data_IF_232684578679
#
_entry.id   IF_232684578679
#
_cell.length_a   1.000
_cell.length_b   1.000
_cell.length_c   1.000
_cell.angle_alpha   90.00
_cell.angle_beta   90.00
_cell.angle_gamma   90.00
#
_symmetry.space_group_name_H-M   'P 1'
#
loop_
_entity.id
_entity.type
_entity.pdbx_description
1 polymer ?
#
# COMPACT_ATOMS: atom_id res chain seq x y z
N UNK A 1 -8.89 14.21 27.26
CA UNK A 1 -9.50 12.68 26.93
C UNK A 1 -8.94 11.73 28.38
N UNK A 2 -9.91 10.86 28.79
CA UNK A 2 -9.76 10.53 30.44
C UNK A 2 -8.12 9.88 30.07
N UNK A 3 -7.70 9.57 31.36
CA UNK A 3 -6.52 9.41 31.72
C UNK A 3 -6.43 7.71 31.39
N UNK A 4 -7.37 6.87 31.67
CA UNK A 4 -7.82 5.60 31.50
C UNK A 4 -8.11 5.29 29.47
N UNK A 5 -8.52 6.27 28.79
CA UNK A 5 -8.89 6.11 27.98
C UNK A 5 -7.69 5.22 26.84
N UNK A 6 -8.04 4.04 26.12
CA UNK A 6 -6.72 3.45 25.27
C UNK A 6 -6.82 3.86 24.43
N UNK A 7 -5.44 3.73 23.46
CA UNK A 7 -5.48 4.48 22.08
C UNK A 7 -6.89 3.54 21.20
N UNK A 8 -7.33 4.36 20.07
CA UNK A 8 -8.01 3.74 19.15
C UNK A 8 -8.59 4.71 18.21
N UNK A 9 -9.45 4.08 17.06
CA UNK A 9 -10.55 5.13 16.66
C UNK A 9 -11.88 5.12 17.25
N UNK A 10 -12.45 6.03 17.85
CA UNK A 10 -13.34 6.61 18.42
C UNK A 10 -14.61 7.08 17.67
N UNK A 11 -15.57 6.57 17.87
CA UNK A 11 -17.02 7.30 17.24
C UNK A 11 -17.91 7.61 18.01
N UNK A 12 -18.55 8.93 17.97
CA UNK A 12 -19.15 9.81 19.14
C UNK A 12 -20.42 10.03 18.48
N UNK A 13 -21.86 8.75 18.53
CA UNK A 13 -22.59 8.82 17.89
C UNK A 13 -23.65 9.80 18.20
N UNK A 14 -23.99 11.18 17.82
CA UNK A 14 -25.13 12.67 17.92
C UNK A 14 -26.02 11.84 17.41
N UNK A 15 -27.07 12.20 18.71
CA UNK A 15 -28.49 11.35 17.93
C UNK A 15 -29.31 12.08 18.11
N UNK A 16 -30.27 12.56 17.19
CA UNK A 16 -31.64 13.67 17.86
C UNK A 16 -32.24 13.24 18.79
N UNK A 17 -32.50 14.77 19.73
CA UNK A 17 -33.69 14.60 20.98
C UNK A 17 -34.69 14.66 20.96
N UNK A 18 -35.22 15.78 19.45
CA UNK A 18 -36.28 16.28 19.05
C UNK A 18 -36.64 15.07 18.56
N UNK A 19 -38.14 15.05 18.47
CA UNK A 19 -38.84 13.36 17.83
C UNK A 19 -38.80 13.24 16.74
N UNK A 20 -37.66 13.99 15.81
CA UNK A 20 -37.30 13.37 14.76
C UNK A 20 -36.16 12.83 14.57
N UNK A 21 -36.01 11.20 13.59
CA UNK A 21 -35.33 10.61 13.42
C UNK A 21 -34.54 11.17 12.84
N UNK A 22 -32.67 10.70 13.71
CA UNK A 22 -31.43 11.18 12.56
C UNK A 22 -30.50 10.77 13.75
N UNK A 23 -29.40 10.55 13.38
CA UNK A 23 -27.75 10.46 13.54
C UNK A 23 -26.70 11.19 12.88
N UNK A 24 -25.94 11.24 13.12
CA UNK A 24 -24.43 11.59 12.50
C UNK A 24 -23.45 10.80 13.88
N UNK A 25 -22.70 10.31 12.94
CA UNK A 25 -20.72 9.86 13.61
C UNK A 25 -19.94 11.22 13.85
N UNK A 26 -19.53 11.65 15.04
CA UNK A 26 -17.97 12.76 14.72
C UNK A 26 -16.88 11.07 14.97
N UNK A 27 -15.93 11.10 14.00
CA UNK A 27 -14.50 10.15 13.82
C UNK A 27 -13.94 10.90 15.00
N UNK A 28 -12.87 10.46 15.53
CA UNK A 28 -11.69 10.70 16.32
C UNK A 28 -10.87 10.23 16.95
N UNK A 29 -9.50 10.09 16.73
CA UNK A 29 -8.26 8.94 17.11
C UNK A 29 -7.80 9.58 18.98
N UNK A 30 -7.88 8.58 19.41
CA UNK A 30 -7.58 9.06 20.66
C UNK A 30 -5.68 8.25 21.24
N UNK A 31 -4.68 9.19 20.79
CA UNK A 31 -3.38 8.40 20.55
C UNK A 31 -2.87 7.87 21.84
N UNK A 32 -1.74 7.08 21.87
CA UNK A 32 -0.83 7.00 22.90
C UNK A 32 0.67 7.45 22.40
N UNK A 33 0.45 8.70 22.70
CA UNK A 33 1.91 9.58 22.78
C UNK A 33 2.97 8.82 23.75
N UNK A 34 2.68 7.95 25.18
CA UNK A 34 3.93 7.25 25.57
C UNK A 34 3.82 6.01 25.88
N UNK A 35 3.51 5.57 24.48
CA UNK A 35 3.71 4.56 24.38
C UNK A 35 4.72 3.54 23.55
N UNK A 36 4.29 1.96 23.09
CA UNK A 36 5.45 1.95 22.20
C UNK A 36 5.05 0.36 21.73
N UNK A 37 3.21 0.53 21.42
CA UNK A 37 2.81 -0.96 21.24
C UNK A 37 3.63 -1.59 19.71
N UNK A 38 3.55 -3.02 19.47
CA UNK A 38 3.79 -3.23 18.54
C UNK A 38 3.62 -2.93 17.03
N UNK A 39 2.35 -2.75 16.67
CA UNK A 39 1.89 -1.82 15.94
C UNK A 39 1.07 -0.59 15.96
N UNK A 40 1.73 0.34 15.01
CA UNK A 40 1.32 1.75 15.07
C UNK A 40 0.36 1.71 13.74
N UNK A 41 -1.36 1.66 13.98
CA UNK A 41 -2.13 2.03 12.56
C UNK A 41 -2.64 3.62 12.42
N UNK A 42 -1.74 3.82 11.27
CA UNK A 42 -2.51 5.15 10.46
C UNK A 42 -3.80 5.03 9.74
N UNK A 43 -4.50 6.01 10.30
CA UNK A 43 -6.12 6.15 10.05
C UNK A 43 -6.09 7.00 8.65
N UNK A 44 -6.64 6.73 7.47
CA UNK A 44 -6.70 7.51 6.42
C UNK A 44 -7.61 8.40 5.84
N UNK A 45 -7.38 9.52 7.35
CA UNK A 45 -8.22 10.68 8.09
C UNK A 45 -8.08 11.64 6.50
N UNK A 46 -7.07 11.44 5.87
CA UNK A 46 -6.71 12.57 4.47
C UNK A 46 -7.84 12.31 3.69
N UNK A 47 -8.36 10.65 3.07
CA UNK A 47 -9.17 10.48 2.48
C UNK A 47 -10.38 10.83 2.53
N UNK A 48 -10.57 10.56 3.87
CA UNK A 48 -11.73 10.68 4.54
C UNK A 48 -12.56 12.21 4.47
N UNK A 49 -11.29 13.24 4.50
CA UNK A 49 -11.95 14.30 4.37
C UNK A 49 -11.88 15.05 2.66
N UNK A 50 -10.71 14.17 2.30
CA UNK A 50 -10.85 14.26 0.79
C UNK A 50 -12.27 14.18 -0.01
N UNK A 51 -13.00 13.58 0.56
CA UNK A 51 -14.06 12.73 -0.30
C UNK A 51 -15.55 13.43 0.47
N UNK A 52 -15.05 13.85 1.56
CA UNK A 52 -16.30 14.44 2.70
C UNK A 52 -17.27 15.32 2.47
N UNK A 53 -18.23 15.08 1.47
CA UNK A 53 -19.21 15.77 0.69
C UNK A 53 -20.41 17.20 1.54
N UNK A 54 -19.70 16.76 3.50
CA UNK A 54 -20.88 17.72 3.48
C UNK A 54 -20.48 19.21 3.08
N UNK A 55 -21.63 19.81 3.27
CA UNK A 55 -21.78 21.27 2.70
C UNK A 55 -22.14 21.02 1.42
N UNK A 56 -21.35 20.48 0.42
CA UNK A 56 -22.16 20.37 -1.35
C UNK A 56 -20.83 20.21 -1.83
N UNK A 57 -19.57 20.80 -0.96
CA UNK A 57 -18.30 20.44 -1.42
C UNK A 57 -17.50 19.33 -1.31
N UNK A 58 -16.42 18.43 -2.28
CA UNK A 58 -15.10 17.94 -1.72
C UNK A 58 -14.26 18.07 -2.83
N UNK A 59 -13.05 17.21 -2.78
CA UNK A 59 -12.14 17.56 -3.54
C UNK A 59 -12.25 16.94 -4.92
N UNK A 60 -13.69 15.85 -5.10
CA UNK A 60 -13.97 15.38 -5.73
C UNK A 60 -15.25 15.65 -6.58
N UNK A 61 -16.29 17.04 -5.77
CA UNK A 61 -17.40 17.59 -6.03
C UNK A 61 -18.10 18.81 -5.53
N UNK A 62 -18.15 19.46 -6.28
CA UNK A 62 -18.37 20.91 -5.70
C UNK A 62 -19.28 22.50 -6.93
N UNK A 63 -19.22 23.15 -6.73
CA UNK A 63 -19.82 24.48 -7.24
C UNK A 63 -19.09 25.83 -6.84
N UNK A 64 -19.06 26.47 -7.83
CA UNK A 64 -18.76 26.44 -9.13
C UNK A 64 -17.51 26.35 -10.04
N UNK A 65 -16.60 25.62 -9.33
CA UNK A 65 -15.34 25.25 -9.98
C UNK A 65 -15.64 23.41 -9.90
N UNK A 66 -16.39 23.04 -9.58
CA UNK A 66 -17.01 20.99 -9.79
C UNK A 66 -16.46 20.52 -8.86
N UNK A 67 -15.08 21.08 -7.99
CA UNK A 67 -14.82 20.72 -6.75
C UNK A 67 -13.76 21.66 -6.18
N UNK A 68 -13.70 21.47 -4.66
CA UNK A 68 -13.16 21.72 -4.17
C UNK A 68 -11.60 22.05 -3.78
N UNK A 69 -10.90 22.89 -3.83
CA UNK A 69 -9.34 22.82 -3.83
C UNK A 69 -8.76 22.57 -2.59
N UNK A 70 -9.33 22.92 -1.47
CA UNK A 70 -9.48 22.92 0.39
C UNK A 70 -10.66 22.55 0.63
N UNK A 71 -10.11 21.47 2.13
CA UNK A 71 -11.01 20.41 2.62
C UNK A 71 -10.97 21.21 4.02
N UNK A 72 -11.65 21.61 4.95
CA UNK A 72 -11.76 21.78 6.32
C UNK A 72 -11.89 20.56 7.23
N UNK A 73 -10.92 20.08 8.16
CA UNK A 73 -11.58 19.03 9.66
C UNK A 73 -12.31 19.77 10.21
N UNK A 74 -12.51 21.34 10.08
CA UNK A 74 -14.03 21.60 10.98
C UNK A 74 -15.12 21.80 10.13
N UNK A 75 -15.23 20.39 10.03
CA UNK A 75 -16.78 20.29 9.24
C UNK A 75 -17.33 18.95 9.68
N UNK A 76 -18.30 19.03 9.91
CA UNK A 76 -18.90 17.86 10.07
C UNK A 76 -18.85 16.53 8.70
N UNK A 77 -19.03 15.28 9.18
CA UNK A 77 -19.11 14.24 8.15
C UNK A 77 -20.54 13.42 7.30
N UNK A 78 -20.49 13.49 6.08
CA UNK A 78 -21.81 13.18 6.17
C UNK A 78 -21.57 11.62 6.31
N UNK A 79 -21.98 10.86 7.39
CA UNK A 79 -22.26 9.79 8.07
C UNK A 79 -22.63 8.49 6.92
N UNK A 80 -21.97 7.91 6.45
CA UNK A 80 -22.60 6.65 5.75
C UNK A 80 -23.08 7.18 4.78
N UNK A 81 -22.43 7.83 3.94
CA UNK A 81 -22.48 9.45 2.61
C UNK A 81 -22.50 8.31 1.33
N UNK A 82 -22.63 9.33 0.39
CA UNK A 82 -22.26 8.61 -1.12
C UNK A 82 -21.48 7.76 -1.08
N UNK A 83 -19.98 8.00 -0.49
CA UNK A 83 -19.02 7.31 -0.64
C UNK A 83 -18.34 6.76 0.62
N UNK A 84 -19.14 4.96 0.49
CA UNK A 84 -18.98 4.59 1.60
C UNK A 84 -17.02 3.79 1.82
N UNK A 85 -17.05 3.44 0.51
CA UNK A 85 -15.70 3.10 0.28
C UNK A 85 -14.33 3.84 0.71
N UNK A 86 -14.85 5.20 0.88
CA UNK A 86 -13.65 6.06 1.42
C UNK A 86 -14.22 6.37 2.89
N UNK A 87 -14.70 5.48 3.62
CA UNK A 87 -14.83 5.64 4.86
C UNK A 87 -14.57 4.65 6.01
N UNK A 88 -14.16 5.08 7.46
CA UNK A 88 -13.02 4.05 8.14
C UNK A 88 -13.88 2.73 8.47
N UNK A 89 -15.69 2.60 8.09
CA UNK A 89 -16.13 1.65 7.78
C UNK A 89 -16.08 0.56 6.59
N UNK A 90 -15.35 0.95 6.06
CA UNK A 90 -15.41 0.00 4.60
C UNK A 90 -14.19 -1.10 4.60
N UNK A 91 -13.13 -0.35 5.30
CA UNK A 91 -11.57 -1.22 5.16
C UNK A 91 -10.65 -1.33 6.52
N UNK A 92 -10.86 0.16 6.86
CA UNK A 92 -10.01 0.28 8.05
C UNK A 92 -10.67 -0.74 9.47
N UNK A 93 -12.03 -0.56 9.66
CA UNK A 93 -12.89 -0.87 10.72
C UNK A 93 -13.07 -2.20 10.83
N UNK A 94 -13.05 -3.62 9.43
CA UNK A 94 -12.78 -4.98 9.53
C UNK A 94 -11.19 -5.31 9.80
N UNK A 95 -10.15 -4.54 9.28
CA UNK A 95 -9.12 -4.74 10.64
C UNK A 95 -8.83 -4.18 11.92
N UNK A 96 -9.04 -3.48 12.18
CA UNK A 96 -8.99 -2.86 13.73
C UNK A 96 -10.02 -4.11 14.59
N UNK A 97 -11.23 -4.68 13.90
CA UNK A 97 -11.68 -5.70 14.94
C UNK A 97 -10.80 -6.94 14.38
N UNK A 98 -10.28 -7.14 13.43
CA UNK A 98 -9.51 -8.30 13.76
C UNK A 98 -7.88 -8.15 14.23
N UNK A 99 -7.40 -7.21 14.10
CA UNK A 99 -6.07 -7.18 15.34
C UNK A 99 -6.75 -7.09 16.65
N UNK A 100 -7.67 -6.21 16.89
CA UNK A 100 -8.35 -6.36 18.97
C UNK A 100 -8.55 -7.67 19.03
N UNK A 101 -9.32 -8.42 18.14
CA UNK A 101 -9.83 -9.77 18.22
C UNK A 101 -8.67 -10.38 18.28
N UNK A 102 -7.57 -10.78 18.05
CA UNK A 102 -6.80 -11.38 18.17
C UNK A 102 -5.62 -10.68 18.94
N UNK A 103 -5.80 -9.55 19.75
CA UNK A 103 -4.95 -8.74 21.05
C UNK A 103 -3.71 -8.53 20.47
N UNK A 104 -3.62 -8.14 19.44
CA UNK A 104 -2.50 -7.24 19.13
C UNK A 104 -2.51 -6.50 19.70
N UNK A 105 -1.27 -5.61 20.37
CA UNK A 105 -0.61 -4.48 20.51
C UNK A 105 -0.63 -3.42 19.98
N UNK A 106 -1.71 -2.51 19.77
CA UNK A 106 -1.81 -1.47 18.48
C UNK A 106 -2.72 -0.28 19.32
N UNK A 107 -1.42 0.79 18.28
CA UNK A 107 -1.91 2.07 19.04
C UNK A 107 -2.06 2.64 17.45
N UNK A 108 -3.00 4.10 17.71
CA UNK A 108 -3.46 4.42 16.67
C UNK A 108 -3.14 5.97 16.25
N UNK A 109 -2.84 6.30 15.28
CA UNK A 109 -2.85 7.64 14.93
C UNK A 109 -3.66 8.43 13.30
N UNK A 110 -3.21 9.67 13.22
CA UNK A 110 -3.91 9.45 12.00
C UNK A 110 -2.68 10.13 10.42
N UNK A 111 -3.23 10.87 9.53
CA UNK A 111 -2.26 10.93 8.40
C UNK A 111 -1.54 12.62 9.05
N UNK A 112 -2.51 12.78 9.71
CA UNK A 112 -2.17 14.53 10.09
C UNK A 112 -1.04 14.07 11.15
N UNK A 113 -1.25 13.30 11.86
CA UNK A 113 -0.20 12.84 12.77
C UNK A 113 0.88 12.25 11.79
N UNK A 114 1.07 11.54 11.20
CA UNK A 114 2.56 10.83 10.52
C UNK A 114 3.09 12.65 9.72
N UNK A 115 2.28 13.17 9.21
CA UNK A 115 3.06 14.19 9.12
C UNK A 115 3.67 15.26 10.37
N UNK A 116 2.84 15.90 11.12
CA UNK A 116 3.27 16.46 12.34
C UNK A 116 4.11 15.64 13.54
N UNK A 117 3.79 14.75 14.01
CA UNK A 117 4.42 13.59 14.47
C UNK A 117 5.33 12.47 13.92
N UNK A 118 6.15 12.97 12.82
CA UNK A 118 6.71 11.67 12.83
C UNK A 118 7.99 10.78 13.09
N UNK A 119 8.43 11.16 14.35
CA UNK A 119 8.99 10.96 15.58
C UNK A 119 8.25 9.83 15.94
N UNK A 120 7.09 9.87 16.15
CA UNK A 120 5.93 8.37 17.18
C UNK A 120 6.10 7.40 16.05
N UNK A 121 6.32 7.38 14.79
CA UNK A 121 6.43 6.13 13.84
C UNK A 121 7.63 5.32 14.18
N UNK A 122 8.72 6.02 14.88
CA UNK A 122 9.80 5.12 15.52
C UNK A 122 10.06 4.63 16.85
N UNK A 123 8.89 4.59 17.18
CA UNK A 123 8.59 4.10 18.66
C UNK A 123 7.90 2.77 18.29
N UNK A 124 7.63 2.02 17.35
CA UNK A 124 6.79 0.75 17.02
C UNK A 124 7.67 -0.04 16.10
N UNK A 125 7.58 -1.12 16.08
CA UNK A 125 8.11 -2.10 15.00
C UNK A 125 7.61 -2.22 13.68
N UNK A 126 6.31 -2.01 13.37
CA UNK A 126 5.46 -2.38 12.43
C UNK A 126 4.66 -0.44 12.05
N UNK A 127 4.11 -0.18 10.80
CA UNK A 127 3.54 1.32 10.33
C UNK A 127 2.63 0.26 9.98
N UNK A 128 1.12 0.65 10.04
CA UNK A 128 0.14 0.01 9.17
C UNK A 128 -0.53 1.01 8.50
N UNK A 129 -0.42 1.13 6.69
CA UNK A 129 -1.36 1.73 6.39
C UNK A 129 -2.33 1.24 5.76
N UNK A 130 -3.57 1.37 5.89
CA UNK A 130 -4.69 0.28 5.98
C UNK A 130 -6.10 0.97 4.82
N UNK A 131 -6.35 0.17 3.81
CA UNK A 131 -7.87 0.65 3.24
C UNK A 131 -7.81 1.63 2.05
N UNK A 132 -7.84 2.89 2.09
CA UNK A 132 -7.93 3.52 0.86
C UNK A 132 -7.04 4.80 1.53
N UNK A 133 -5.94 4.69 1.38
CA UNK A 133 -5.21 6.03 2.23
C UNK A 133 -4.71 6.83 0.94
N UNK A 134 -5.08 7.52 -0.03
CA UNK A 134 -5.03 8.29 -1.43
C UNK A 134 -4.23 9.21 -1.09
N UNK A 135 -4.31 10.29 0.17
CA UNK A 135 -4.41 11.55 0.13
C UNK A 135 -2.99 11.98 1.21
N UNK A 136 -1.71 11.82 0.70
CA UNK A 136 -0.51 11.67 1.65
C UNK A 136 0.24 13.70 1.62
N UNK A 137 0.12 14.20 2.08
CA UNK A 137 1.36 15.25 2.88
C UNK A 137 2.58 14.94 2.30
N UNK A 138 3.72 15.79 2.07
CA UNK A 138 4.59 15.70 1.88
C UNK A 138 5.74 15.36 3.37
N UNK A 139 4.86 15.97 4.08
CA UNK A 139 5.68 15.43 5.84
C UNK A 139 5.60 13.96 6.07
N UNK A 140 4.60 13.65 5.95
CA UNK A 140 4.06 12.48 6.25
C UNK A 140 4.83 11.48 5.30
N UNK A 141 4.83 11.74 4.19
CA UNK A 141 6.04 10.51 2.93
C UNK A 141 7.31 10.19 3.40
N UNK A 142 7.66 11.63 3.57
CA UNK A 142 9.27 11.98 4.37
C UNK A 142 9.32 10.89 5.65
N UNK A 143 8.08 11.21 6.48
CA UNK A 143 8.60 10.51 7.71
C UNK A 143 8.33 8.70 7.83
N UNK A 144 7.15 8.67 7.05
CA UNK A 144 7.00 7.36 6.76
C UNK A 144 8.69 6.63 5.78
N UNK A 145 8.87 6.66 5.26
CA UNK A 145 10.24 6.75 4.63
C UNK A 145 11.59 6.74 5.28
N UNK A 146 11.57 7.70 6.53
CA UNK A 146 12.58 7.68 7.10
C UNK A 146 12.91 6.75 8.11
N UNK A 147 11.40 6.33 8.46
CA UNK A 147 10.81 5.26 9.40
C UNK A 147 11.23 4.10 8.86
N UNK A 148 10.96 3.70 7.66
CA UNK A 148 11.77 2.79 7.28
C UNK A 148 13.33 2.68 7.03
N UNK A 149 13.60 3.51 6.63
CA UNK A 149 15.35 3.97 6.51
C UNK A 149 15.67 3.17 7.72
N UNK A 150 15.23 4.12 8.80
CA UNK A 150 15.46 3.63 10.30
C UNK A 150 15.41 1.69 10.91
N UNK A 151 14.52 1.31 10.26
CA UNK A 151 14.44 0.10 10.36
C UNK A 151 12.86 -0.45 11.21
N UNK A 152 12.07 0.43 10.82
CA UNK A 152 10.72 0.39 11.65
C UNK A 152 10.20 -0.68 10.32
N UNK A 153 9.34 -1.57 10.30
CA UNK A 153 8.98 -2.22 9.31
C UNK A 153 7.22 -1.23 8.77
N UNK A 154 7.20 -1.51 7.25
CA UNK A 154 6.02 -0.88 6.84
C UNK A 154 4.96 -1.93 6.14
N UNK A 155 3.81 -2.26 6.61
CA UNK A 155 2.81 -2.97 5.88
C UNK A 155 1.45 -1.87 5.20
N UNK A 156 1.53 -1.81 3.82
CA UNK A 156 0.51 -1.05 3.37
C UNK A 156 -0.45 -2.31 2.87
N UNK A 157 -1.28 -1.97 3.87
CA UNK A 157 -3.18 -3.30 3.75
C UNK A 157 -4.10 -2.39 2.88
N UNK A 158 -3.64 -1.60 1.62
CA UNK A 158 -3.92 -0.56 1.00
C UNK A 158 -4.05 -1.16 -0.55
N UNK A 159 -4.78 -0.57 -1.15
CA UNK A 159 -4.80 0.05 -3.05
C UNK A 159 -5.07 1.55 -2.72
N UNK A 160 -4.09 2.35 -4.42
CA UNK A 160 -4.20 3.57 -4.65
C UNK A 160 -3.85 4.23 -3.15
N UNK A 161 -2.77 3.88 -2.54
CA UNK A 161 -2.15 4.76 -1.06
C UNK A 161 -0.99 5.95 -1.60
N UNK A 162 -0.98 7.17 -1.10
CA UNK A 162 -0.09 7.85 -1.37
C UNK A 162 -0.16 8.28 -2.87
N UNK A 163 -1.36 8.53 -3.27
CA UNK A 163 -1.63 8.60 -4.76
C UNK A 163 -1.91 10.67 -5.17
N UNK A 164 -2.04 10.79 -4.61
CA UNK A 164 -2.18 12.47 -4.51
C UNK A 164 -1.59 13.27 -3.20
N UNK A 165 -0.62 14.04 -3.62
CA UNK A 165 -0.16 14.68 -3.04
C UNK A 165 -0.43 16.29 -2.85
N UNK A 166 -0.67 16.21 -1.16
CA UNK A 166 -1.35 17.85 -0.62
C UNK A 166 -0.14 17.95 0.47
N UNK A 167 -0.67 19.15 1.08
CA UNK A 167 0.03 20.22 2.23
C UNK A 167 -1.26 20.47 2.71
N UNK A 168 -1.01 21.24 3.80
CA UNK A 168 -1.53 21.83 5.28
C UNK A 168 -1.79 23.15 5.41
N UNK A 169 -2.54 23.40 5.35
CA UNK A 169 -2.89 25.01 6.09
C UNK A 169 -3.62 25.00 7.44
N UNK A 170 -3.37 26.24 8.08
CA UNK A 170 -4.00 26.49 9.39
C UNK A 170 -5.71 26.38 9.25
N UNK A 171 -6.65 26.16 10.01
CA UNK A 171 -7.81 26.77 10.43
C UNK A 171 -8.16 27.96 9.56
N UNK A 172 -9.33 27.96 9.28
CA UNK A 172 -9.74 29.60 8.81
C UNK A 172 -11.00 30.28 9.62
N UNK A 173 -10.72 29.80 11.27
CA UNK A 173 -11.92 30.66 12.38
C UNK A 173 -10.54 30.86 12.83
N UNK A 174 -11.01 31.90 14.02
CA UNK A 174 -10.12 32.46 14.82
C UNK A 174 -9.56 32.53 15.71
N UNK A 175 -8.98 30.79 15.93
CA UNK A 175 -8.17 29.43 16.57
C UNK A 175 -6.81 29.54 15.52
N UNK A 176 -7.14 29.90 14.28
CA UNK A 176 -5.77 29.25 13.44
C UNK A 176 -5.11 28.41 13.70
N UNK A 177 -5.48 27.46 13.98
CA UNK A 177 -4.81 25.82 14.59
C UNK A 177 -4.70 25.21 13.50
N UNK A 178 -3.32 25.51 13.15
CA UNK A 178 -2.57 24.05 12.18
C UNK A 178 -3.01 23.12 11.83
N UNK A 179 -3.03 22.45 10.73
CA UNK A 179 -3.23 21.14 9.88
C UNK A 179 -4.91 20.79 10.23
N UNK A 180 -5.48 22.07 9.56
CA UNK A 180 -7.16 21.67 9.63
C UNK A 180 -7.77 22.25 8.92
N UNK A 181 -6.96 22.33 7.85
CA UNK A 181 -7.33 22.88 5.89
C UNK A 181 -6.07 21.50 5.01
N UNK A 182 -6.89 20.74 4.75
CA UNK A 182 -6.25 19.90 3.66
C UNK A 182 -6.09 20.50 2.15
N UNK A 183 -5.15 20.73 1.40
CA UNK A 183 -5.61 21.07 0.18
C UNK A 183 -4.85 20.30 -0.73
N UNK A 184 -5.24 20.32 -1.87
CA UNK A 184 -5.06 19.74 -3.36
C UNK A 184 -5.52 20.37 -4.51
N UNK A 185 -4.63 20.76 -4.79
CA UNK A 185 -5.21 21.37 -6.00
C UNK A 185 -5.18 20.25 -7.75
N UNK A 186 -5.08 19.25 -7.34
CA UNK A 186 -5.12 18.44 -8.57
C UNK A 186 -4.72 18.62 -9.49
N UNK A 187 -3.32 18.95 -9.59
CA UNK A 187 -2.46 20.13 -10.48
C UNK A 187 -2.31 18.87 -11.50
N UNK A 188 -2.14 17.70 -11.85
CA UNK A 188 -2.05 16.83 -12.78
C UNK A 188 -3.54 16.61 -13.54
N UNK A 189 -4.77 16.55 -12.98
CA UNK A 189 -6.01 16.81 -13.80
C UNK A 189 -5.99 18.26 -14.43
N UNK A 190 -5.51 19.62 -13.66
CA UNK A 190 -5.52 20.67 -15.05
C UNK A 190 -4.35 20.50 -15.62
N UNK A 191 -3.47 19.68 -15.58
CA UNK A 191 -2.54 19.85 -17.06
C UNK A 191 -1.79 20.74 -16.81
N UNK A 192 -1.08 21.76 -15.27
CA UNK A 192 -0.95 22.61 -15.01
C UNK A 192 -0.95 23.01 -13.61
N UNK A 193 0.42 23.68 -12.79
CA UNK A 193 0.79 24.17 -11.79
C UNK A 193 -0.76 25.10 -11.48
N UNK A 194 -1.49 25.29 -10.86
CA UNK A 194 -2.11 25.96 -10.19
C UNK A 194 -2.42 26.28 -8.89
N UNK A 195 -1.99 25.67 -8.28
CA UNK A 195 -1.68 26.16 -6.80
C UNK A 195 -1.10 27.33 -6.57
N UNK A 196 -1.42 28.15 -5.58
CA UNK A 196 -0.72 29.82 -5.75
C UNK A 196 0.36 29.50 -4.73
N UNK A 197 0.96 28.32 -3.95
CA UNK A 197 1.92 28.20 -3.38
C UNK A 197 3.10 27.24 -4.93
N UNK A 198 4.45 27.33 -4.02
CA UNK A 198 5.34 26.71 -4.88
C UNK A 198 5.14 25.03 -4.96
N UNK A 199 4.94 24.52 -3.90
CA UNK A 199 4.39 23.13 -3.43
C UNK A 199 3.63 22.30 -4.60
N UNK A 200 3.62 21.39 -5.13
CA UNK A 200 3.26 20.15 -5.79
C UNK A 200 2.28 19.87 -5.09
N UNK A 201 0.71 20.02 -5.61
CA UNK A 201 -0.50 18.71 -5.33
C UNK A 201 -1.25 18.37 -6.42
N UNK A 202 -0.69 17.47 -7.45
CA UNK A 202 -0.88 16.66 -8.34
C UNK A 202 -0.48 15.19 -7.91
N UNK A 203 -0.81 14.21 -8.60
CA UNK A 203 -0.11 12.89 -8.24
C UNK A 203 1.30 12.94 -8.20
N UNK A 204 1.68 11.97 -7.11
CA UNK A 204 3.02 11.50 -7.07
C UNK A 204 3.54 11.42 -8.03
N UNK A 205 3.66 10.33 -8.75
CA UNK A 205 4.19 10.19 -10.20
C UNK A 205 4.26 10.63 -11.22
N UNK A 206 3.22 11.99 -11.60
CA UNK A 206 3.42 12.79 -12.52
C UNK A 206 4.92 13.38 -13.15
N UNK A 207 5.04 12.88 -14.09
CA UNK A 207 6.67 13.13 -14.72
C UNK A 207 6.44 14.47 -15.84
N UNK A 208 5.15 15.03 -16.21
CA UNK A 208 5.12 15.91 -16.90
C UNK A 208 5.66 17.15 -16.55
N UNK A 209 6.39 18.15 -17.82
CA UNK A 209 7.45 19.27 -17.11
C UNK A 209 6.82 20.32 -16.44
N UNK A 210 5.46 20.32 -16.18
CA UNK A 210 4.75 21.42 -15.41
C UNK A 210 4.78 20.98 -13.40
N UNK A 211 5.05 19.38 -13.38
CA UNK A 211 5.49 19.10 -12.01
C UNK A 211 6.42 19.77 -11.90
N UNK A 212 7.04 20.86 -10.76
CA UNK A 212 8.42 21.10 -10.91
C UNK A 212 8.95 20.24 -9.82
N UNK A 213 8.41 19.10 -9.13
CA UNK A 213 9.20 18.19 -8.21
C UNK A 213 9.99 17.13 -9.09
N UNK A 214 9.17 16.67 -10.25
CA UNK A 214 9.49 15.64 -11.19
C UNK A 214 8.94 14.40 -10.38
N UNK A 215 8.52 13.21 -11.38
CA UNK A 215 8.18 12.23 -10.86
C UNK A 215 8.47 11.34 -9.37
N UNK A 216 7.49 11.05 -8.44
CA UNK A 216 7.89 10.18 -7.31
C UNK A 216 7.20 9.28 -6.83
N UNK A 217 7.08 8.48 -7.87
CA UNK A 217 5.75 7.30 -8.22
C UNK A 217 5.56 6.17 -6.70
N UNK A 218 4.45 5.77 -6.60
CA UNK A 218 4.07 5.43 -5.19
C UNK A 218 4.88 3.95 -4.70
N UNK A 219 5.07 3.52 -6.18
CA UNK A 219 5.64 1.82 -5.67
C UNK A 219 7.27 1.99 -5.44
N UNK A 220 8.06 3.48 -5.31
CA UNK A 220 9.35 3.37 -4.96
C UNK A 220 9.32 3.92 -3.33
N UNK A 221 8.09 3.83 -2.42
CA UNK A 221 7.71 3.46 -1.15
C UNK A 221 7.04 2.11 -0.83
N UNK A 222 6.07 2.10 -1.61
CA UNK A 222 4.86 0.97 -0.82
C UNK A 222 5.13 -0.62 -1.56
N UNK A 223 5.92 -0.36 -3.48
CA UNK A 223 6.03 -1.50 -3.74
C UNK A 223 5.15 -1.46 -4.56
N UNK A 224 3.82 -1.14 -4.64
CA UNK A 224 2.94 -1.26 -5.42
C UNK A 224 2.72 0.25 -5.64
N UNK A 225 2.32 0.33 -7.56
CA UNK A 225 1.47 1.44 -8.24
C UNK A 225 0.02 1.49 -8.57
N UNK A 226 -1.08 2.61 -8.26
CA UNK A 226 -2.35 2.60 -8.41
C UNK A 226 -2.68 1.96 -10.43
N UNK A 227 -3.03 1.04 -10.53
CA UNK A 227 -3.90 0.98 -11.90
C UNK A 227 -4.91 0.95 -12.04
N UNK A 228 -5.63 0.09 -11.27
CA UNK A 228 -7.18 0.15 -11.72
C UNK A 228 -8.89 0.59 -10.74
N UNK A 229 -9.27 1.65 -11.04
CA UNK A 229 -9.96 2.78 -10.93
C UNK A 229 -11.00 1.66 -10.29
N UNK A 230 -11.62 0.62 -10.38
CA UNK A 230 -12.84 0.34 -10.27
C UNK A 230 -13.26 -1.00 -10.53
N UNK A 231 -14.07 -1.56 -9.81
CA UNK A 231 -14.85 -2.92 -9.41
C UNK A 231 -13.97 -3.95 -8.31
N UNK A 232 -14.95 -5.39 -8.26
CA UNK A 232 -13.98 -6.48 -7.31
C UNK A 232 -13.58 -7.44 -8.28
N UNK A 233 -13.00 -8.04 -7.05
CA UNK A 233 -12.14 -9.86 -7.52
C UNK A 233 -11.76 -9.77 -6.66
N UNK A 234 -10.85 -11.33 -6.84
CA UNK A 234 -10.27 -12.28 -5.78
C UNK A 234 -8.81 -12.12 -5.88
N UNK A 235 -8.23 -12.17 -4.99
CA UNK A 235 -6.54 -12.61 -5.26
C UNK A 235 -6.48 -13.76 -5.42
N UNK A 236 -5.37 -14.42 -6.31
CA UNK A 236 -4.78 -15.80 -6.96
C UNK A 236 -3.69 -15.74 -5.96
N UNK A 237 -3.15 -17.33 -5.16
CA UNK A 237 -1.90 -17.42 -5.23
C UNK A 237 -1.40 -18.51 -6.02
N UNK A 238 -0.51 -18.23 -7.03
CA UNK A 238 0.08 -19.87 -7.75
C UNK A 238 0.91 -20.56 -7.00
N UNK A 239 0.85 -21.73 -7.41
CA UNK A 239 2.12 -22.93 -6.45
C UNK A 239 3.23 -22.74 -6.03
N UNK A 240 3.94 -21.73 -6.95
CA UNK A 240 5.45 -21.44 -6.30
C UNK A 240 5.34 -20.14 -5.87
N UNK A 241 4.40 -19.11 -5.60
CA UNK A 241 4.01 -18.30 -4.66
C UNK A 241 3.61 -18.85 -3.32
N UNK A 242 2.38 -20.20 -2.92
CA UNK A 242 2.01 -20.93 -1.96
C UNK A 242 3.43 -21.55 -1.16
N UNK A 243 4.18 -21.60 -1.60
CA UNK A 243 5.41 -22.06 -0.88
C UNK A 243 6.62 -20.63 -0.06
N UNK A 244 6.15 -19.63 -0.79
CA UNK A 244 7.27 -18.51 0.04
C UNK A 244 6.38 -18.38 1.70
N UNK A 245 7.40 -17.89 2.40
CA UNK A 245 6.95 -17.66 3.58
C UNK A 245 5.40 -17.21 3.96
N UNK A 246 5.15 -16.30 3.60
CA UNK A 246 3.85 -15.37 3.65
C UNK A 246 3.02 -16.57 3.48
N UNK A 247 2.95 -17.69 3.17
CA UNK A 247 1.97 -18.55 3.16
C UNK A 247 1.75 -19.31 4.27
N UNK A 248 2.80 -19.62 4.87
CA UNK A 248 3.25 -20.88 5.83
C UNK A 248 2.00 -20.64 6.48
N UNK A 249 1.33 -22.24 7.07
CA UNK A 249 0.10 -22.45 7.58
C UNK A 249 -0.82 -22.17 7.15
N UNK A 250 -0.63 -22.24 5.52
CA UNK A 250 -1.81 -22.09 4.72
C UNK A 250 -2.24 -23.37 4.33
N UNK A 251 -1.98 -24.20 3.62
CA UNK A 251 -1.77 -25.38 2.66
C UNK A 251 -1.64 -24.84 1.81
N UNK A 252 -1.30 -23.73 1.12
CA UNK A 252 -1.25 -23.31 -0.03
C UNK A 252 0.25 -23.85 -1.14
N UNK A 253 1.29 -24.06 -0.32
CA UNK A 253 2.73 -25.19 -0.45
C UNK A 253 2.33 -26.51 -0.82
N UNK A 254 0.98 -26.76 -0.88
CA UNK A 254 0.61 -28.01 -1.26
C UNK A 254 -0.02 -28.01 -2.76
N UNK A 255 0.02 -26.80 -3.30
CA UNK A 255 -0.20 -26.15 -4.75
C UNK A 255 0.53 -27.57 -5.67
N UNK A 256 0.21 -28.12 -6.48
CA UNK A 256 0.56 -29.27 -7.67
C UNK A 256 1.49 -27.67 -8.42
N UNK A 257 2.52 -27.88 -9.30
CA UNK A 257 2.67 -26.83 -10.32
C UNK A 257 1.87 -27.08 -11.72
N UNK A 258 1.89 -25.09 -11.42
CA UNK A 258 0.67 -24.61 -12.72
C UNK A 258 -0.91 -24.45 -12.03
N UNK A 259 -1.12 -25.09 -10.90
CA UNK A 259 -1.93 -24.65 -9.99
C UNK A 259 -2.12 -23.30 -9.25
N UNK A 260 -3.29 -22.56 -9.17
CA UNK A 260 -3.57 -21.51 -8.50
C UNK A 260 -4.61 -21.76 -7.41
N UNK A 261 -4.74 -21.26 -6.23
CA UNK A 261 -6.12 -20.94 -5.20
C UNK A 261 -6.01 -19.75 -5.75
N UNK A 262 -7.76 -19.33 -5.67
CA UNK A 262 -8.32 -18.12 -5.37
C UNK A 262 -8.62 -18.19 -3.96
N UNK A 263 -8.60 -16.77 -3.36
CA UNK A 263 -8.30 -15.96 -2.30
C UNK A 263 -10.23 -15.71 -1.92
N UNK A 264 -10.48 -15.00 -0.84
CA UNK A 264 -11.96 -14.34 -0.38
C UNK A 264 -12.23 -13.73 -1.51
N UNK A 265 -13.93 -13.71 -1.66
CA UNK A 265 -14.30 -12.54 -2.85
C UNK A 265 -14.36 -11.78 -2.22
N UNK A 266 -14.42 -10.73 -3.33
CA UNK A 266 -14.03 -9.24 -3.65
C UNK A 266 -13.00 -8.70 -2.29
N UNK A 267 -11.82 -9.28 -2.40
CA UNK A 267 -10.81 -8.92 -1.83
C UNK A 267 -9.74 -7.93 -2.68
N UNK A 268 -9.49 -8.20 -4.06
CA UNK A 268 -9.02 -7.34 -4.78
C UNK A 268 -9.61 -5.77 -5.41
N UNK A 269 -9.87 -4.99 -5.01
CA UNK A 269 -10.57 -3.65 -5.21
C UNK A 269 -10.87 -3.03 -3.88
N UNK A 270 -11.50 -2.10 -3.97
CA UNK A 270 -12.04 -1.57 -5.38
C UNK A 270 -11.26 -0.85 -6.15
N UNK A 271 -11.15 -0.28 -5.88
CA UNK A 271 -9.38 0.09 -6.48
C UNK A 271 -7.82 -0.52 -6.34
N UNK A 272 -6.82 -0.69 -7.06
CA UNK A 272 -5.73 -1.71 -6.50
C UNK A 272 -4.38 -1.50 -7.59
N UNK A 273 -3.78 -2.24 -7.16
CA UNK A 273 -2.27 -1.66 -7.85
C UNK A 273 -1.60 -2.77 -8.33
N UNK A 274 -0.75 -2.68 -9.40
CA UNK A 274 0.44 -3.08 -10.24
C UNK A 274 1.75 -3.36 -9.58
N UNK A 275 2.74 -4.35 -9.62
CA UNK A 275 4.16 -4.18 -9.40
C UNK A 275 4.48 -3.91 -10.93
N UNK A 276 5.05 -2.62 -11.67
CA UNK A 276 5.39 -2.51 -12.88
C UNK A 276 6.86 -1.74 -12.59
N UNK A 277 7.61 -2.32 -13.33
CA UNK A 277 8.97 -2.24 -13.96
C UNK A 277 9.19 -0.85 -14.59
N UNK A 278 9.06 -0.03 -14.14
CA UNK A 278 8.96 1.64 -14.00
C UNK A 278 10.21 2.50 -13.89
N UNK A 279 11.42 1.62 -13.66
CA UNK A 279 12.69 2.24 -13.01
C UNK A 279 12.15 2.90 -11.48
N UNK A 280 11.47 2.85 -11.24
CA UNK A 280 11.18 3.38 -9.58
C UNK A 280 10.78 1.71 -8.41
N UNK A 281 10.80 1.30 -9.12
CA UNK A 281 10.46 -0.64 -8.76
C UNK A 281 11.36 -0.81 -7.36
N UNK A 282 10.95 -0.94 -5.93
CA UNK A 282 12.30 -0.95 -5.02
C UNK A 282 13.49 -2.46 -5.48
N UNK A 283 14.50 -2.64 -5.54
CA UNK A 283 15.44 -3.67 -5.77
C UNK A 283 15.41 -4.68 -4.32
N UNK A 284 15.08 -5.84 -4.99
CA UNK A 284 14.82 -7.38 -4.36
C UNK A 284 13.01 -7.40 -4.32
N UNK A 285 12.49 -6.56 -4.56
CA UNK A 285 11.28 -6.72 -4.20
C UNK A 285 10.40 -8.20 -5.19
N UNK A 286 9.95 -9.13 -4.53
CA UNK A 286 9.20 -9.77 -4.77
C UNK A 286 7.80 -10.49 -4.52
N UNK A 287 7.53 -10.89 -5.55
CA UNK A 287 6.02 -11.06 -5.88
C UNK A 287 5.31 -12.79 -5.10
N UNK A 288 4.83 -12.60 -4.28
CA UNK A 288 3.67 -13.43 -2.70
C UNK A 288 2.24 -14.26 -3.58
N UNK A 289 1.76 -13.23 -4.58
CA UNK A 289 0.38 -13.66 -5.60
C UNK A 289 0.48 -12.99 -6.80
N UNK A 290 -0.38 -13.32 -7.84
CA UNK A 290 -0.11 -13.28 -8.91
C UNK A 290 -1.82 -13.75 -9.48
N UNK A 291 -2.30 -12.52 -10.20
CA UNK A 291 -3.96 -12.25 -10.29
C UNK A 291 -3.64 -11.45 -11.37
N UNK A 292 -3.95 -11.95 -12.65
CA UNK A 292 -4.55 -11.46 -14.03
C UNK A 292 -5.72 -11.19 -14.31
N UNK A 293 -6.35 -9.71 -14.52
CA UNK A 293 -7.63 -9.29 -14.75
C UNK A 293 -8.02 -8.53 -16.11
N UNK A 294 -8.83 -9.37 -16.92
CA UNK A 294 -8.94 -8.71 -18.31
C UNK A 294 -10.23 -7.87 -17.79
N UNK A 295 -10.66 -6.55 -18.37
CA UNK A 295 -11.69 -6.24 -18.86
C UNK A 295 -11.76 -5.18 -18.08
N UNK A 296 -10.55 -4.70 -16.74
CA UNK A 296 -11.06 -3.55 -15.60
C UNK A 296 -10.57 -2.26 -16.54
N UNK A 297 -10.89 -1.21 -15.55
CA UNK A 297 -10.61 0.01 -16.03
C UNK A 297 -9.76 0.45 -15.05
N UNK A 298 -8.77 0.58 -16.23
CA UNK A 298 -7.11 0.31 -16.35
C UNK A 298 -6.74 2.16 -16.30
N UNK A 299 -5.77 2.92 -15.54
CA UNK A 299 -5.34 4.23 -15.93
C UNK A 299 -4.25 4.02 -17.09
N UNK A 300 -4.56 5.15 -18.05
CA UNK A 300 -3.80 5.54 -19.02
C UNK A 300 -2.73 6.52 -19.21
N UNK A 301 -2.98 7.65 -17.90
CA UNK A 301 -1.86 8.23 -18.11
C UNK A 301 -1.45 8.61 -16.53
N UNK A 302 -1.58 9.77 -16.17
CA UNK A 302 -0.67 9.96 -14.68
C UNK A 302 -1.56 10.40 -13.52
N UNK A 303 -3.23 10.02 -14.18
CA UNK A 303 -4.10 9.89 -12.94
C UNK A 303 -5.43 10.30 -13.19
N UNK A 304 -5.79 10.48 -14.77
CA UNK A 304 -7.15 10.97 -15.25
C UNK A 304 -7.78 10.49 -16.10
N UNK A 305 -6.93 9.77 -17.00
CA UNK A 305 -7.81 8.97 -18.03
C UNK A 305 -7.65 7.27 -17.86
N UNK A 306 -8.95 6.91 -18.14
CA UNK A 306 -9.09 5.62 -17.72
C UNK A 306 -9.58 4.92 -19.09
N UNK A 307 -9.11 3.33 -18.79
CA UNK A 307 -9.72 2.18 -20.29
C UNK A 307 -10.26 1.05 -19.95
N UNK A 308 -10.88 0.33 -20.79
CA UNK A 308 -10.90 -0.65 -20.80
C UNK A 308 -9.64 -1.60 -20.77
N UNK A 309 -8.94 -2.38 -19.99
CA UNK A 309 -7.61 -3.09 -20.26
C UNK A 309 -7.28 -4.50 -19.45
N UNK A 310 -6.21 -4.89 -19.57
CA UNK A 310 -5.55 -6.22 -18.86
C UNK A 310 -4.96 -5.68 -17.49
N UNK A 311 -5.47 -5.88 -16.06
CA UNK A 311 -4.15 -5.30 -15.09
C UNK A 311 -3.85 -6.67 -14.49
N UNK A 312 -2.70 -6.72 -13.89
CA UNK A 312 -1.76 -7.80 -13.13
C UNK A 312 -1.57 -7.58 -11.59
N UNK A 313 -2.30 -7.75 -10.37
CA UNK A 313 -2.30 -8.04 -9.23
C UNK A 313 -1.08 -8.22 -8.84
N UNK A 314 -0.30 -8.08 -7.85
CA UNK A 314 0.74 -9.15 -7.11
C UNK A 314 0.58 -8.39 -6.07
N UNK A 315 0.42 -8.94 -4.41
CA UNK A 315 1.11 -8.98 -3.19
C UNK A 315 2.76 -9.20 -3.41
N UNK A 316 3.22 -7.62 -2.98
CA UNK A 316 4.47 -7.55 -2.96
C UNK A 316 5.06 -7.65 -1.07
N UNK A 317 6.14 -7.88 -1.57
CA UNK A 317 7.38 -7.59 -0.11
C UNK A 317 8.83 -7.33 -0.73
N UNK A 318 9.66 -6.20 -0.12
CA UNK A 318 10.73 -6.01 -0.22
C UNK A 318 11.61 -6.03 1.03
N UNK A 319 12.98 -6.30 1.31
CA UNK A 319 13.81 -5.69 2.33
C UNK A 319 14.55 -4.14 1.94
N UNK A 320 14.38 -3.13 2.97
CA UNK A 320 14.82 -1.99 2.86
C UNK A 320 16.50 -2.10 3.38
N UNK A 321 17.11 -1.21 2.49
CA UNK A 321 18.22 -1.24 2.77
C UNK A 321 19.05 -1.48 4.98
N UNK A 322 18.12 -0.71 5.61
CA UNK A 322 18.15 -0.83 6.85
C UNK A 322 17.94 -2.20 7.67
N UNK A 323 17.34 -3.39 6.64
CA UNK A 323 16.90 -4.55 7.27
C UNK A 323 15.03 -4.36 7.11
N UNK A 324 14.50 -3.40 7.07
CA UNK A 324 12.97 -2.91 7.52
C UNK A 324 11.94 -3.73 6.13
N UNK A 325 11.41 -4.68 6.51
CA UNK A 325 9.96 -5.23 5.93
C UNK A 325 9.48 -4.22 4.94
N UNK A 326 8.75 -4.19 3.84
CA UNK A 326 7.47 -3.39 3.31
C UNK A 326 6.70 -3.99 2.07
N UNK A 327 5.56 -4.64 2.46
CA UNK A 327 4.94 -5.11 1.95
C UNK A 327 3.33 -4.14 1.69
N UNK A 328 3.35 -4.58 0.16
CA UNK A 328 2.34 -4.24 -0.51
C UNK A 328 1.39 -5.29 -0.68
N UNK A 329 0.24 -4.42 -0.64
CA UNK A 329 -1.19 -5.63 -0.44
C UNK A 329 -1.43 -5.25 -2.03
N UNK A 330 -1.55 -3.92 -2.49
CA UNK A 330 -2.03 -3.54 -3.91
C UNK A 330 -3.62 -3.07 -3.93
N UNK A 331 -4.65 -3.61 -2.70
CA UNK A 331 -5.65 -3.63 -2.58
C UNK A 331 -6.57 -2.96 -1.62
N UNK A 332 -7.61 -1.70 -1.93
CA UNK A 332 -8.26 -1.40 -0.39
C UNK A 332 -9.05 -2.33 0.55
N UNK A 333 -9.31 -3.86 0.00
CA UNK A 333 -10.24 -4.69 0.09
C UNK A 333 -9.75 -5.76 0.49
N UNK A 334 -8.07 -5.67 1.04
CA UNK A 334 -7.38 -7.00 1.81
C UNK A 334 -8.00 -6.85 2.72
N UNK A 335 -8.60 -6.14 4.12
CA UNK A 335 -9.64 -6.40 5.27
C UNK A 335 -10.73 -7.15 5.26
N UNK A 336 -11.46 -7.06 4.09
CA UNK A 336 -12.18 -7.86 3.90
C UNK A 336 -12.40 -9.41 3.86
N UNK A 337 -11.07 -10.00 3.75
CA UNK A 337 -10.23 -11.27 4.00
C UNK A 337 -10.51 -11.58 5.55
N UNK A 338 -10.41 -11.05 6.36
CA UNK A 338 -9.99 -11.06 7.63
C UNK A 338 -11.36 -10.84 8.78
N UNK A 339 -12.36 -9.60 8.45
CA UNK A 339 -13.55 -9.27 9.24
C UNK A 339 -14.44 -9.67 7.96
N UNK A 340 -15.87 -9.72 8.14
CA UNK A 340 -17.07 -9.98 7.14
C UNK A 340 -17.65 -8.81 7.56
N UNK A 341 -17.08 -7.85 8.24
CA UNK A 341 -18.43 -6.23 8.85
C UNK A 341 -17.26 -5.28 8.83
N UNK A 342 -18.10 -4.79 7.39
CA UNK A 342 -17.42 -3.55 6.71
C UNK A 342 -19.27 -3.23 5.73
N UNK A 343 -19.11 -1.72 5.30
CA UNK A 343 -20.18 -0.72 4.53
C UNK A 343 -20.51 -0.76 3.21
N UNK A 344 -20.02 -1.95 2.67
CA UNK A 344 -19.89 -2.38 0.93
C UNK A 344 -20.39 -4.26 0.89
N UNK A 345 -21.51 -4.65 1.34
CA UNK A 345 -22.05 -5.81 1.01
C UNK A 345 -21.49 -6.67 2.19
N UNK A 346 -21.22 -8.37 1.69
CA UNK A 346 -21.03 -9.04 2.48
C UNK A 346 -19.72 -9.72 2.05
N UNK A 347 -18.79 -10.26 3.12
CA UNK A 347 -17.99 -11.06 2.55
C UNK A 347 -17.53 -12.24 3.70
N UNK A 348 -17.23 -13.25 2.75
CA UNK A 348 -16.81 -14.12 3.85
C UNK A 348 -15.24 -14.41 3.81
N UNK A 349 -14.66 -14.07 5.35
CA UNK A 349 -13.75 -14.14 5.77
C UNK A 349 -12.64 -15.12 4.85
N UNK A 350 -11.43 -14.88 4.25
CA UNK A 350 -10.77 -16.13 3.98
C UNK A 350 -9.58 -16.66 5.05
N UNK A 351 -9.74 -17.71 5.59
CA UNK A 351 -8.86 -17.82 6.92
C UNK A 351 -6.78 -18.39 6.40
N UNK A 352 -7.10 -18.51 4.92
CA UNK A 352 -5.66 -17.99 4.53
C UNK A 352 -5.07 -16.69 4.65
N UNK A 353 -6.08 -15.89 4.19
CA UNK A 353 -5.34 -14.03 4.26
C UNK A 353 -5.17 -14.18 5.37
N UNK A 354 -6.46 -14.29 7.25
CA UNK A 354 -5.87 -13.67 8.19
C UNK A 354 -4.62 -14.71 8.57
N UNK A 355 -4.37 -15.90 8.35
CA UNK A 355 -3.13 -16.61 8.88
C UNK A 355 -1.93 -15.66 7.55
N UNK A 356 -2.09 -15.60 7.08
CA UNK A 356 -1.05 -14.97 6.20
C UNK A 356 -0.97 -13.44 6.77
N UNK A 357 -2.18 -12.85 7.33
CA UNK A 357 -1.48 -11.66 7.97
C UNK A 357 -0.94 -11.66 9.37
N UNK A 358 -1.18 -12.86 10.11
CA UNK A 358 -0.53 -13.08 11.22
C UNK A 358 1.09 -13.66 10.82
N UNK A 359 1.28 -14.10 9.65
CA UNK A 359 2.63 -14.49 9.33
C UNK A 359 3.35 -13.18 8.77
N UNK A 360 2.94 -12.16 8.59
CA UNK A 360 3.41 -11.21 8.05
C UNK A 360 3.56 -10.14 9.20
N UNK A 361 2.36 -9.75 10.40
CA UNK A 361 3.02 -9.04 11.61
C UNK A 361 3.98 -9.83 12.55
N UNK A 362 4.04 -10.91 12.31
CA UNK A 362 4.99 -11.72 13.05
C UNK A 362 6.57 -11.60 12.21
N UNK A 363 6.51 -11.49 10.87
CA UNK A 363 7.78 -11.36 10.51
C UNK A 363 8.57 -10.56 10.65
N UNK A 364 7.31 -9.38 11.16
CA UNK A 364 7.23 -7.68 11.14
C UNK A 364 7.98 -7.36 12.93
N UNK A 365 8.44 -8.17 13.57
CA UNK A 365 8.68 -8.20 15.22
C UNK A 365 6.82 -8.30 16.40
N UNK A 366 5.39 -8.29 15.28
CA UNK A 366 4.28 -8.18 15.82
C UNK A 366 3.39 -9.15 16.23
N UNK A 367 3.69 -10.06 17.29
CA UNK A 367 2.77 -11.07 17.57
C UNK A 367 1.62 -11.10 18.74
N UNK A 368 0.23 -11.70 18.28
CA UNK A 368 -0.47 -11.32 18.96
C UNK A 368 -0.75 -12.14 20.10
N UNK A 369 -1.31 -11.94 21.53
CA UNK A 369 -1.50 -12.31 22.58
C UNK A 369 -2.23 -13.26 22.68
N UNK A 370 -3.44 -13.27 21.68
CA UNK A 370 -4.44 -14.29 20.84
C UNK A 370 -4.83 -14.71 19.62
N UNK A 371 -5.29 -15.68 19.84
CA UNK A 371 -5.57 -16.09 18.22
C UNK A 371 -6.57 -16.60 18.30
N UNK A 372 -7.86 -16.29 17.24
CA UNK A 372 -9.22 -16.92 17.18
C UNK A 372 -9.00 -18.09 16.56
N UNK A 373 -9.71 -19.19 16.30
CA UNK A 373 -9.80 -20.49 16.44
C UNK A 373 -9.22 -20.63 14.84
N UNK A 374 -8.70 -21.54 14.63
CA UNK A 374 -8.22 -21.75 13.23
C UNK A 374 -6.73 -20.94 12.89
N UNK A 375 -6.50 -20.30 13.54
CA UNK A 375 -4.95 -19.66 13.41
C UNK A 375 -4.00 -20.31 14.19
N UNK A 376 -2.84 -20.20 14.01
CA UNK A 376 -1.53 -20.40 14.84
C UNK A 376 -0.55 -19.49 14.53
N UNK A 377 -0.05 -19.02 15.85
CA UNK A 377 1.19 -18.37 15.93
C UNK A 377 2.20 -18.72 14.86
N UNK A 378 3.01 -17.66 14.54
CA UNK A 378 3.75 -17.69 13.38
C UNK A 378 5.07 -18.24 13.98
N UNK A 379 5.89 -18.71 13.15
CA UNK A 379 7.54 -19.36 14.10
C UNK A 379 8.72 -18.73 13.03
N UNK A 380 9.85 -17.50 13.86
CA UNK A 380 10.24 -16.32 13.19
C UNK A 380 11.51 -17.99 12.11
N UNK A 381 12.48 -17.26 11.37
CA UNK A 381 13.08 -18.46 10.34
C UNK A 381 14.20 -18.73 11.18
N UNK A 382 14.47 -19.56 11.15
CA UNK A 382 15.66 -19.95 11.04
C UNK A 382 16.59 -20.18 10.11
N UNK A 383 16.42 -19.49 8.92
CA UNK A 383 17.07 -19.42 7.63
C UNK A 383 17.73 -18.14 7.96
N UNK A 384 18.73 -17.88 8.16
CA UNK A 384 19.39 -16.73 8.13
C UNK A 384 20.73 -16.76 6.72
N UNK A 385 21.25 -17.39 5.33
CA UNK A 385 21.27 -17.58 4.44
C UNK A 385 20.79 -16.76 3.43
N UNK A 386 21.82 -15.63 2.64
CA UNK A 386 21.30 -14.97 2.06
C UNK A 386 21.25 -16.05 0.60
N UNK A 387 19.91 -16.05 -0.56
CA UNK A 387 19.85 -16.76 -1.76
C UNK A 387 21.17 -16.34 -2.28
N UNK A 388 21.88 -17.37 -3.43
CA UNK A 388 22.85 -17.06 -4.25
C UNK A 388 21.71 -17.17 -5.81
N UNK A 389 22.37 -16.50 -6.66
CA UNK A 389 21.63 -16.67 -8.55
C UNK A 389 23.39 -16.68 -9.27
N UNK A 390 22.77 -17.10 -10.04
CA UNK A 390 24.90 -17.46 -11.40
C UNK A 390 24.09 -17.43 -12.12
N UNK A 391 24.99 -16.22 -13.24
CA UNK A 391 24.62 -16.15 -14.54
C UNK A 391 25.09 -17.50 -15.21
N UNK A 392 24.24 -17.71 -16.03
CA UNK A 392 25.04 -19.14 -17.11
C UNK A 392 25.32 -18.45 -18.81
N UNK A 393 24.01 -17.70 -19.25
CA UNK A 393 24.60 -17.36 -20.66
C UNK A 393 24.07 -15.45 -19.96
N UNK A 394 24.60 -14.69 -21.02
CA UNK A 394 26.18 -14.96 -21.94
C UNK A 394 26.78 -15.13 -21.36
N UNK A 395 28.14 -15.76 -21.83
CA UNK A 395 29.40 -16.37 -20.83
C UNK A 395 30.05 -14.51 -20.82
N UNK A 396 30.94 -14.66 -19.62
CA UNK A 396 32.08 -13.72 -19.69
C UNK A 396 32.38 -13.34 -20.80
N UNK A 397 32.73 -11.94 -21.18
CA UNK A 397 33.50 -11.59 -22.39
C UNK A 397 32.64 -11.81 -24.00
N UNK A 398 31.65 -12.66 -23.71
CA UNK A 398 30.64 -12.94 -25.19
C UNK A 398 30.13 -11.43 -25.97
N UNK A 399 30.36 -11.45 -26.91
CA UNK A 399 29.98 -10.77 -28.16
C UNK A 399 28.27 -10.35 -27.96
N UNK A 400 27.58 -9.67 -27.83
CA UNK A 400 25.93 -9.57 -28.21
C UNK A 400 25.24 -8.57 -29.16
N UNK A 401 24.82 -8.48 -30.14
CA UNK A 401 24.57 -7.64 -31.00
C UNK A 401 23.59 -6.41 -30.98
N UNK A 402 24.34 -5.37 -30.92
CA UNK A 402 23.47 -3.74 -30.61
C UNK A 402 21.91 -3.99 -31.65
N UNK A 403 21.13 -4.15 -30.95
CA UNK A 403 19.87 -3.66 -31.65
C UNK A 403 18.81 -4.98 -32.06
N UNK A 404 19.89 -5.79 -31.04
CA UNK A 404 18.86 -7.51 -31.39
C UNK A 404 19.00 -8.37 -29.78
N UNK A 405 18.24 -8.71 -29.65
CA UNK A 405 17.08 -8.94 -28.26
C UNK A 405 18.06 -10.22 -28.18
N UNK A 406 18.98 -10.59 -26.94
CA UNK A 406 19.78 -11.59 -26.38
C UNK A 406 18.85 -11.49 -25.28
N UNK A 407 18.74 -12.52 -24.79
CA UNK A 407 18.25 -13.56 -23.70
C UNK A 407 19.24 -13.85 -22.43
N UNK A 408 19.32 -13.37 -21.78
CA UNK A 408 20.49 -13.38 -20.33
C UNK A 408 19.56 -14.58 -19.57
N UNK A 409 20.33 -15.44 -18.75
CA UNK A 409 19.84 -16.76 -18.17
C UNK A 409 20.92 -16.82 -17.11
N UNK A 410 20.43 -17.52 -16.46
CA UNK A 410 20.95 -18.48 -15.12
C UNK A 410 19.92 -19.33 -14.12
N UNK A 411 21.00 -19.48 -12.98
CA UNK A 411 20.04 -20.26 -12.09
C UNK A 411 19.86 -19.48 -10.33
N UNK A 412 19.23 -19.85 -9.42
CA UNK A 412 19.25 -19.48 -8.39
C UNK A 412 18.81 -20.29 -6.95
N UNK A 413 19.43 -20.21 -6.23
CA UNK A 413 19.21 -21.17 -5.11
C UNK A 413 19.36 -20.30 -3.58
N UNK A 414 18.52 -21.07 -2.46
CA UNK A 414 18.35 -20.96 -1.03
C UNK A 414 19.47 -21.85 -0.41
N UNK A 415 20.31 -21.93 -0.10
CA UNK A 415 21.04 -22.92 0.65
C UNK A 415 20.80 -23.51 1.98
N UNK A 416 19.88 -22.71 2.62
CA UNK A 416 19.70 -22.26 4.12
C UNK A 416 18.14 -23.24 4.21
N UNK A 417 17.70 -23.75 3.41
CA UNK A 417 16.69 -24.24 3.02
C UNK A 417 15.06 -23.49 2.75
N UNK A 418 15.36 -21.99 2.50
CA UNK A 418 14.24 -21.22 1.93
C UNK A 418 13.82 -21.00 0.77
N UNK A 419 13.16 -20.43 -0.20
CA UNK A 419 12.46 -20.64 -1.33
C UNK A 419 12.84 -18.97 -1.78
N UNK A 420 13.57 -19.05 -3.39
CA UNK A 420 14.12 -18.07 -4.62
C UNK A 420 12.63 -17.32 -4.51
N UNK A 421 12.28 -15.97 -4.33
CA UNK A 421 11.25 -15.24 -4.71
C UNK A 421 11.26 -14.51 -5.76
N UNK A 422 12.39 -14.66 -6.19
CA UNK A 422 12.67 -13.71 -7.48
C UNK A 422 14.08 -13.77 -7.69
N UNK A 423 14.30 -13.20 -9.08
CA UNK A 423 15.56 -12.67 -9.44
C UNK A 423 15.46 -11.30 -9.88
N UNK A 424 16.63 -10.55 -10.41
CA UNK A 424 16.58 -9.31 -10.93
C UNK A 424 17.69 -9.05 -11.69
N UNK A 425 17.82 -8.53 -12.53
CA UNK A 425 19.00 -8.57 -13.71
C UNK A 425 18.86 -7.29 -13.81
N UNK A 426 20.46 -6.98 -13.81
CA UNK A 426 21.34 -5.51 -14.36
C UNK A 426 22.08 -5.35 -15.50
N UNK A 427 22.20 -4.10 -16.28
CA UNK A 427 22.94 -4.52 -17.41
C UNK A 427 23.99 -3.12 -17.67
N UNK A 428 23.47 -2.48 -16.26
CA UNK A 428 24.37 -1.27 -16.31
C UNK A 428 25.18 -1.17 -15.22
N UNK A 429 25.50 -2.58 -14.67
CA UNK A 429 26.27 -2.41 -13.28
C UNK A 429 26.03 -2.76 -12.24
N UNK A 430 24.91 -2.34 -12.20
CA UNK A 430 23.69 -2.61 -10.90
C UNK A 430 23.32 -0.94 -10.45
N UNK A 431 23.10 -0.27 -11.45
CA UNK A 431 22.68 1.38 -11.83
C UNK A 431 21.41 1.22 -11.49
N UNK A 432 20.28 0.52 -12.48
CA UNK A 432 19.42 -0.16 -12.37
C UNK A 432 19.41 -1.73 -12.21
N UNK A 433 17.65 -2.38 -12.27
CA UNK A 433 17.57 -4.01 -11.47
C UNK A 433 15.94 -3.88 -12.19
N UNK A 434 16.06 -4.99 -12.87
CA UNK A 434 15.02 -5.34 -13.74
C UNK A 434 14.27 -6.52 -13.52
N UNK A 435 12.91 -7.09 -13.41
CA UNK A 435 13.01 -9.05 -12.56
C UNK A 435 13.07 -9.52 -13.65
N UNK A 436 13.64 -10.49 -13.67
CA UNK A 436 13.65 -11.93 -14.50
C UNK A 436 12.27 -12.45 -14.35
N UNK A 437 12.23 -13.45 -15.79
CA UNK A 437 11.21 -14.43 -15.32
C UNK A 437 11.86 -15.62 -14.97
N UNK A 438 11.15 -15.93 -13.86
CA UNK A 438 11.54 -17.66 -13.42
C UNK A 438 12.38 -17.12 -11.76
N UNK A 439 12.57 -18.22 -11.25
CA UNK A 439 13.19 -18.02 -9.85
C UNK A 439 14.76 -18.88 -10.16
N UNK A 440 14.61 -20.78 -9.60
CA UNK A 440 15.43 -21.09 -9.58
C UNK A 440 16.34 -21.22 -10.88
N UNK A 441 15.14 -21.91 -12.26
CA UNK A 441 15.89 -21.12 -13.31
C UNK A 441 15.28 -20.06 -14.18
N UNK A 442 16.53 -19.11 -14.19
CA UNK A 442 15.66 -17.70 -14.70
C UNK A 442 16.08 -16.99 -16.12
N UNK A 443 15.38 -15.81 -16.70
CA UNK A 443 15.79 -15.31 -17.54
C UNK A 443 15.73 -13.78 -17.89
N UNK A 444 15.82 -13.04 -18.30
CA UNK A 444 15.52 -12.19 -18.70
C UNK A 444 16.22 -11.51 -20.40
N UNK A 445 15.13 -11.30 -21.19
CA UNK A 445 15.34 -10.31 -22.72
C UNK A 445 15.91 -9.01 -22.78
N UNK A 446 17.25 -9.04 -23.07
CA UNK A 446 17.69 -7.76 -22.89
C UNK A 446 18.15 -7.32 -24.54
N UNK A 447 17.46 -5.89 -24.99
CA UNK A 447 18.14 -5.44 -26.33
C UNK A 447 18.71 -3.96 -26.57
N UNK A 448 20.41 -4.47 -26.23
CA UNK A 448 21.17 -3.68 -26.36
C UNK A 448 21.07 -2.56 -27.34
N UNK A 449 21.10 -1.05 -26.46
CA UNK A 449 20.95 -0.19 -27.75
C UNK A 449 22.34 0.97 -27.92
N UNK A 450 22.99 0.46 -27.46
CA UNK A 450 24.54 1.06 -27.59
C UNK A 450 25.34 -0.12 -27.78
N UNK A 451 26.83 0.37 -28.56
CA UNK A 451 28.06 -0.55 -28.24
C UNK A 451 28.50 0.03 -27.45
N UNK A 452 29.21 -1.38 -26.76
CA UNK A 452 30.49 -0.75 -25.66
C UNK A 452 30.06 -2.21 -24.86
N UNK A 453 31.26 -2.00 -23.36
CA UNK A 453 31.25 -2.94 -22.55
C UNK A 453 29.69 -2.84 -21.53
N UNK A 454 29.46 -3.72 -21.61
CA UNK A 454 27.84 -3.66 -20.59
C UNK A 454 28.20 -4.53 -19.46
N UNK A 455 28.13 -4.36 -18.46
CA UNK A 455 28.15 -5.07 -17.06
C UNK A 455 26.91 -5.43 -16.27
N UNK A 456 27.14 -7.04 -16.51
CA UNK A 456 25.43 -7.74 -16.45
C UNK A 456 25.67 -8.08 -14.45
N UNK A 457 24.54 -7.95 -14.02
CA UNK A 457 24.33 -8.51 -12.58
C UNK A 457 23.29 -9.15 -12.16
N UNK A 458 22.94 -9.99 -11.37
CA UNK A 458 21.83 -10.65 -10.96
C UNK A 458 21.85 -11.12 -8.84
#
# INVERSE_FOLDING_TARGET
VPADAVSGIYFAKLVREDATAGSSHVYFVVRDDEGGSDLLFQTADTTWQAYNQYGGNSLYTGSPAGRAYEVSYNRPFTTRGPTPEDSPFNAEYPMVRWLERNGYDVSYFTGVDGDRYGSEILEHEAYLSVGHDEYWSAGQRANVTAARDAGVDLAFLSGNESFWKTRWEDSIDGAATSHRTLVSYKETHAGAKIDPTSTWTGTWRDERPFNPEGPQPENGLTGTIFMVNSGTSEIEVGAAEGRLRLWRNTNLDSLAPGQSATLGENTLGYEWDEDLDNGSRPPGLIRLSTAVRPGVEVLQDNGSTYAPGTATHHLTLYRAQSGALVFGAGTIQWSWGLDASHDRGASTPDQRMQQATVNLLADMGAQPDGLQPGLTAATASTDTSAPSSVLTSPSPGADVQAGQETTISGTAADAGGGEVGGVEVSVDGGSSWHPAEGRGNWTYSWTPQATGPATIRT
#
